data_IF_916283922389
#
_entry.id   IF_916283922389
#
_cell.length_a   1.000
_cell.length_b   1.000
_cell.length_c   1.000
_cell.angle_alpha   90.00
_cell.angle_beta   90.00
_cell.angle_gamma   90.00
#
_symmetry.space_group_name_H-M   'P 1'
#
loop_
_entity.id
_entity.type
_entity.pdbx_description
1 polymer ?
#
# COMPACT_ATOMS: atom_id res chain seq x y z
N UNK A 1 5.53 12.07 -21.23
CA UNK A 1 5.59 10.65 -20.14
C UNK A 1 4.80 11.70 -19.00
N UNK A 2 3.29 11.57 -18.42
CA UNK A 2 3.25 12.44 -17.82
C UNK A 2 3.58 11.51 -16.27
N UNK A 3 4.54 12.05 -15.73
CA UNK A 3 5.04 11.78 -13.84
C UNK A 3 3.90 11.45 -12.99
N UNK A 4 3.99 10.34 -13.06
CA UNK A 4 2.36 9.40 -12.04
C UNK A 4 3.34 9.82 -10.77
N UNK A 5 3.58 10.82 -10.69
CA UNK A 5 4.11 11.08 -8.92
C UNK A 5 2.96 11.57 -7.93
N UNK A 6 2.93 10.95 -6.93
CA UNK A 6 1.81 11.43 -5.98
C UNK A 6 1.85 12.86 -6.02
N UNK A 7 0.55 13.50 -6.17
CA UNK A 7 0.16 15.19 -6.57
C UNK A 7 -0.25 15.51 -4.92
N UNK A 8 -0.56 14.91 -4.02
CA UNK A 8 -1.11 15.49 -2.53
C UNK A 8 -0.10 14.90 -1.43
N UNK A 9 -0.51 15.05 -0.22
CA UNK A 9 0.09 14.52 1.06
C UNK A 9 -1.21 14.50 1.74
N UNK A 10 -1.39 13.45 2.72
CA UNK A 10 -2.39 13.13 3.72
C UNK A 10 -1.45 12.82 4.93
N UNK A 11 -2.17 13.25 6.32
CA UNK A 11 -1.89 13.11 7.32
C UNK A 11 -2.55 11.34 7.38
N UNK A 12 -1.75 11.33 8.85
CA UNK A 12 -1.90 9.56 8.96
C UNK A 12 -3.20 9.32 10.35
N UNK A 13 -2.85 10.34 10.38
CA UNK A 13 -4.70 10.82 11.20
C UNK A 13 -5.64 10.92 11.09
N UNK A 14 -6.01 11.75 9.86
CA UNK A 14 -6.89 12.08 8.82
C UNK A 14 -7.61 10.75 8.29
N UNK A 15 -7.09 9.63 7.73
CA UNK A 15 -6.89 8.97 6.83
C UNK A 15 -7.00 7.50 7.40
N UNK A 16 -6.41 7.24 8.50
CA UNK A 16 -6.12 6.03 9.17
C UNK A 16 -6.58 5.89 10.97
N UNK A 17 -6.61 7.15 11.40
CA UNK A 17 -6.85 7.39 12.49
C UNK A 17 -5.90 7.36 13.45
N UNK A 18 -4.70 7.27 12.86
CA UNK A 18 -3.28 6.90 14.03
C UNK A 18 -2.93 8.01 14.54
N UNK A 19 -2.54 7.99 15.47
CA UNK A 19 -2.13 9.22 16.25
C UNK A 19 -0.55 8.88 16.42
N UNK A 20 -0.36 9.76 14.87
CA UNK A 20 1.18 9.78 14.88
C UNK A 20 1.71 11.76 13.78
N UNK A 21 2.70 11.95 13.81
CA UNK A 21 3.31 13.19 13.37
C UNK A 21 3.76 12.51 12.07
N UNK A 22 3.05 12.37 10.63
CA UNK A 22 3.84 11.57 9.35
C UNK A 22 2.68 12.25 8.41
N UNK A 23 3.38 12.51 7.46
CA UNK A 23 2.69 12.95 6.20
C UNK A 23 3.08 11.68 5.18
N UNK A 24 2.03 11.20 4.43
CA UNK A 24 2.24 10.25 3.42
C UNK A 24 1.75 10.95 2.08
N UNK A 25 2.40 10.66 1.35
CA UNK A 25 2.31 11.02 -0.81
C UNK A 25 0.89 9.82 -1.02
N UNK A 26 -0.03 10.56 -1.44
CA UNK A 26 -1.22 9.84 -2.08
C UNK A 26 -1.46 10.68 -3.24
N UNK A 27 -2.20 10.26 -4.11
CA UNK A 27 -2.59 10.58 -5.38
C UNK A 27 -4.24 11.33 -5.20
N UNK A 28 -5.06 12.18 -6.40
CA UNK A 28 -6.23 12.77 -5.50
C UNK A 28 -7.24 12.07 -6.04
N UNK A 29 -6.80 11.43 -7.29
CA UNK A 29 -7.76 10.25 -8.18
C UNK A 29 -7.46 8.88 -8.26
N UNK A 30 -8.00 8.21 -8.15
CA UNK A 30 -7.89 6.38 -8.28
C UNK A 30 -7.57 6.26 -10.00
N UNK A 31 -6.93 5.23 -9.85
CA UNK A 31 -6.98 4.73 -11.42
C UNK A 31 -7.43 3.05 -11.58
N UNK A 32 -7.45 2.30 -12.57
CA UNK A 32 -7.83 1.19 -12.64
C UNK A 32 -6.88 -0.05 -11.69
N UNK A 33 -5.58 0.10 -11.32
CA UNK A 33 -4.71 -0.47 -10.53
C UNK A 33 -5.00 -0.62 -9.01
N UNK A 34 -5.63 0.45 -8.41
CA UNK A 34 -6.04 0.91 -7.28
C UNK A 34 -7.04 -0.19 -6.74
N UNK A 35 -6.85 -0.89 -5.86
CA UNK A 35 -7.69 -1.55 -5.14
C UNK A 35 -8.82 -1.38 -4.53
N UNK A 36 -10.02 -2.57 -4.57
CA UNK A 36 -11.27 -1.63 -4.02
C UNK A 36 -11.15 -1.13 -2.02
N UNK A 37 -11.95 -0.09 -2.38
CA UNK A 37 -11.85 1.03 -0.70
C UNK A 37 -12.97 -0.20 -0.15
N UNK A 38 -12.93 -0.62 0.97
CA UNK A 38 -13.43 -0.96 2.24
C UNK A 38 -13.44 0.04 3.23
N UNK A 39 -14.68 0.39 3.27
CA UNK A 39 -14.91 1.81 4.03
C UNK A 39 -14.63 1.10 5.72
N UNK A 40 -15.13 -0.41 5.97
CA UNK A 40 -15.11 -0.64 6.86
C UNK A 40 -13.81 -1.44 7.61
N UNK A 41 -12.67 -1.20 6.98
CA UNK A 41 -11.50 -2.20 7.27
C UNK A 41 -11.19 -1.71 8.39
N UNK A 42 -11.00 -1.86 9.30
CA UNK A 42 -10.14 -1.91 10.30
C UNK A 42 -8.17 -1.98 10.64
N UNK A 43 -7.94 -1.48 11.06
CA UNK A 43 -6.25 -1.15 10.84
C UNK A 43 -5.55 -1.44 12.15
N UNK A 44 -4.85 -2.59 12.02
CA UNK A 44 -3.92 -2.64 12.74
C UNK A 44 -2.61 -1.96 12.94
N UNK A 45 -2.49 -0.95 14.05
CA UNK A 45 -1.69 0.37 13.86
C UNK A 45 -0.31 -0.33 13.76
N UNK A 46 0.38 -0.65 14.08
CA UNK A 46 1.50 -1.07 13.95
C UNK A 46 2.22 -1.60 12.19
N UNK A 47 1.89 -2.67 11.35
CA UNK A 47 0.96 -3.08 10.62
C UNK A 47 1.16 -1.91 9.59
N UNK A 48 0.23 -0.65 9.86
CA UNK A 48 0.06 0.26 9.02
C UNK A 48 1.04 1.51 9.19
N UNK A 49 1.60 1.75 10.61
CA UNK A 49 2.97 2.10 10.67
C UNK A 49 3.92 2.15 10.09
N UNK A 50 4.20 0.86 9.89
CA UNK A 50 5.11 0.54 8.67
C UNK A 50 5.05 0.62 7.55
N UNK A 51 3.65 0.30 7.19
CA UNK A 51 3.50 0.57 5.49
C UNK A 51 3.52 1.92 5.39
N UNK A 52 3.13 2.74 6.07
CA UNK A 52 3.40 4.32 5.75
C UNK A 52 4.51 5.00 5.50
N UNK A 53 5.08 4.19 6.66
CA UNK A 53 6.65 4.75 6.84
C UNK A 53 7.75 4.10 4.87
N UNK A 54 7.19 2.76 4.31
CA UNK A 54 7.20 2.37 3.35
C UNK A 54 7.13 3.63 2.23
N UNK A 55 5.88 4.19 2.20
CA UNK A 55 5.53 4.96 1.30
C UNK A 55 6.11 6.51 1.36
N UNK A 56 6.12 6.99 2.52
CA UNK A 56 6.53 8.31 2.89
C UNK A 56 8.20 8.24 2.57
N UNK A 57 9.07 6.85 3.00
CA UNK A 57 10.53 7.15 3.14
C UNK A 57 10.86 6.43 1.41
N UNK A 58 10.11 5.47 0.76
CA UNK A 58 10.34 4.76 -0.06
C UNK A 58 11.41 3.81 0.83
N UNK A 59 10.94 3.30 1.38
CA UNK A 59 10.89 2.38 2.32
C UNK A 59 10.73 0.19 1.99
N UNK A 60 11.71 -0.30 2.22
CA UNK A 60 10.97 -1.60 1.51
C UNK A 60 10.38 -2.19 2.31
N UNK A 61 8.89 -2.57 2.65
CA UNK A 61 8.61 -3.31 4.21
C UNK A 61 8.08 -4.61 3.45
N UNK A 62 8.47 -5.47 5.02
CA UNK A 62 7.91 -6.71 4.88
C UNK A 62 6.64 -6.98 6.33
N UNK A 63 5.80 -7.35 5.61
CA UNK A 63 4.25 -7.75 6.37
C UNK A 63 4.58 -9.12 6.69
N UNK A 64 4.85 -9.58 8.00
CA UNK A 64 4.71 -11.14 8.07
C UNK A 64 3.16 -11.69 9.49
N UNK A 65 3.40 -12.66 9.25
CA UNK A 65 2.31 -13.53 10.02
C UNK A 65 1.26 -14.66 9.70
N UNK A 66 0.73 -15.64 10.54
CA UNK A 66 0.36 -16.51 9.65
C UNK A 66 -0.56 -16.66 8.57
N UNK A 67 -0.72 -17.24 7.98
CA UNK A 67 -1.41 -17.79 7.00
C UNK A 67 -3.22 -17.13 7.24
N UNK A 68 -3.64 -16.53 6.31
CA UNK A 68 -4.99 -15.93 6.44
C UNK A 68 -5.45 -15.23 7.50
N UNK A 69 -4.42 -14.25 8.10
CA UNK A 69 -4.26 -13.00 8.96
C UNK A 69 -4.57 -12.06 8.29
N UNK A 70 -5.14 -11.78 6.68
CA UNK A 70 -5.35 -10.50 5.87
C UNK A 70 -4.02 -9.52 5.56
N UNK A 71 -2.83 -10.21 5.35
CA UNK A 71 -1.88 -9.60 5.55
C UNK A 71 -2.27 -8.76 4.22
N UNK A 72 -2.21 -9.29 2.67
CA UNK A 72 -2.36 -8.88 1.59
C UNK A 72 -3.56 -7.76 1.45
N UNK A 73 -4.59 -8.37 1.98
CA UNK A 73 -5.84 -7.24 2.26
C UNK A 73 -5.11 -5.89 2.95
N UNK A 74 -4.37 -5.56 3.93
CA UNK A 74 -3.89 -4.95 4.74
C UNK A 74 -3.28 -4.03 3.74
N UNK A 75 -2.64 -4.52 3.08
CA UNK A 75 -1.13 -3.74 2.29
C UNK A 75 -2.47 -2.86 1.00
N UNK A 76 -3.59 -4.08 0.50
CA UNK A 76 -4.57 -3.68 -0.36
C UNK A 76 -5.05 -2.39 -0.01
N UNK A 77 -5.62 -2.72 1.61
CA UNK A 77 -6.30 -1.47 2.11
C UNK A 77 -5.67 -0.07 1.93
N UNK A 78 -4.47 0.10 2.85
CA UNK A 78 -3.65 1.03 2.96
C UNK A 78 -3.50 1.53 1.50
N UNK A 79 -3.58 0.76 0.31
CA UNK A 79 -2.94 1.37 -1.22
C UNK A 79 -4.36 1.95 -1.67
N UNK A 80 -5.29 1.62 -1.64
CA UNK A 80 -6.77 2.45 -1.76
C UNK A 80 -7.08 3.57 -1.38
N UNK A 81 -6.58 3.57 0.42
CA UNK A 81 -6.95 5.02 1.21
C UNK A 81 -5.76 5.71 0.44
N UNK A 82 -4.89 5.84 0.00
CA UNK A 82 -3.93 6.68 -0.58
C UNK A 82 -4.25 6.51 -2.04
N UNK A 83 -5.14 6.00 -2.35
CA UNK A 83 -5.08 5.95 -4.19
C UNK A 83 -3.89 5.64 -4.96
N UNK A 84 -3.10 4.36 -4.22
CA UNK A 84 -2.06 4.25 -4.93
C UNK A 84 -2.17 3.04 -5.68
N UNK A 85 -1.80 2.22 -7.10
CA UNK A 85 -1.96 1.95 -7.68
C UNK A 85 -1.08 0.61 -6.96
N UNK A 86 -1.65 -0.41 -6.96
CA UNK A 86 -1.21 -1.98 -6.08
C UNK A 86 -1.13 -3.03 -7.08
N UNK A 87 0.06 -3.42 -7.37
CA UNK A 87 0.58 -5.09 -8.37
C UNK A 87 0.83 -5.69 -7.22
N UNK A 88 -0.17 -6.92 -7.47
CA UNK A 88 0.31 -8.48 -6.83
C UNK A 88 0.76 -9.16 -7.78
N UNK A 89 1.91 -9.68 -7.44
CA UNK A 89 2.72 -10.58 -7.58
C UNK A 89 3.11 -12.16 -6.83
N UNK A 90 2.07 -13.14 -6.84
CA UNK A 90 2.35 -14.49 -6.06
C UNK A 90 3.77 -14.66 -6.26
N UNK A 91 4.65 -15.37 -5.71
CA UNK A 91 5.50 -15.92 -5.90
C UNK A 91 5.72 -17.62 -5.49
N UNK A 92 5.79 -18.39 -6.33
CA UNK A 92 6.00 -19.80 -6.56
C UNK A 92 6.43 -20.49 -7.02
N UNK A 93 7.01 -21.89 -7.21
CA UNK A 93 8.21 -22.33 -8.05
C UNK A 93 8.20 -22.74 -9.41
N UNK A 94 7.39 -21.97 -9.69
CA UNK A 94 6.96 -21.37 -11.22
C UNK A 94 7.48 -20.22 -11.98
N UNK A 95 7.72 -19.33 -11.03
CA UNK A 95 7.88 -18.09 -11.39
C UNK A 95 9.50 -17.92 -11.23
N UNK A 96 9.62 -17.49 -12.78
CA UNK A 96 11.13 -16.58 -13.27
C UNK A 96 11.32 -15.50 -13.21
N UNK A 97 12.54 -15.23 -13.00
CA UNK A 97 13.18 -13.79 -13.23
C UNK A 97 12.60 -13.08 -14.47
N UNK A 98 12.42 -13.70 -15.68
CA UNK A 98 11.79 -13.36 -16.56
C UNK A 98 10.64 -12.94 -16.79
N UNK A 99 9.65 -13.62 -15.85
CA UNK A 99 8.31 -12.75 -15.69
C UNK A 99 8.19 -11.86 -14.80
N UNK A 100 9.56 -11.42 -14.15
CA UNK A 100 9.45 -9.73 -13.11
C UNK A 100 9.98 -9.11 -14.09
N UNK A 101 10.97 -9.20 -15.27
CA UNK A 101 11.36 -8.22 -15.77
C UNK A 101 11.04 -7.61 -16.74
N UNK A 102 10.56 -9.15 -17.78
CA UNK A 102 10.48 -8.98 -19.08
C UNK A 102 11.47 -9.37 -19.92
N UNK A 103 11.64 -9.30 -21.19
CA UNK A 103 12.33 -9.42 -21.64
C UNK A 103 13.60 -8.60 -22.40
#
# INVERSE_FOLDING_TARGET
>A
MSENLPDKKVSAWEVFKIDIDMEIPAFSEPNEYVPDFDPDYLFDKDTTIALLAGFAYNRRVIVQGYHGTGKSTHVEQVAARLNWPCIRINLDSHISRIDLVGK
#
